data_IF_986051171594
#
_entry.id   IF_986051171594
#
_cell.length_a   1.000
_cell.length_b   1.000
_cell.length_c   1.000
_cell.angle_alpha   90.00
_cell.angle_beta   90.00
_cell.angle_gamma   90.00
#
_symmetry.space_group_name_H-M   'P 1'
#
loop_
_entity.id
_entity.type
_entity.pdbx_description
1 polymer ?
#
# COMPACT_ATOMS: atom_id res chain seq x y z
N UNK A 1 22.89 9.53 -1.84
CA UNK A 1 22.06 9.19 -0.16
C UNK A 1 21.87 7.70 -0.27
N UNK A 2 22.05 7.28 1.19
CA UNK A 2 22.33 5.65 1.26
C UNK A 2 20.98 5.00 2.19
N UNK A 3 19.72 5.45 1.56
CA UNK A 3 18.63 5.10 2.32
C UNK A 3 18.19 3.51 1.26
N UNK A 4 17.84 2.43 2.03
CA UNK A 4 17.35 1.26 0.45
C UNK A 4 16.13 1.74 -0.14
N UNK A 5 15.10 2.09 0.53
CA UNK A 5 13.59 2.69 0.92
C UNK A 5 13.60 3.80 1.11
N UNK A 6 12.67 4.71 0.49
CA UNK A 6 11.86 6.07 1.02
C UNK A 6 10.71 5.53 0.70
N UNK A 7 9.50 6.00 1.89
CA UNK A 7 8.08 5.80 1.84
C UNK A 7 7.21 7.54 1.81
N UNK A 8 6.46 7.47 1.42
CA UNK A 8 5.39 9.15 1.18
C UNK A 8 4.68 8.54 2.47
N UNK A 9 5.03 8.83 3.44
CA UNK A 9 4.28 8.91 4.55
C UNK A 9 3.00 9.96 4.48
N UNK A 10 1.83 9.35 5.49
CA UNK A 10 0.07 10.03 5.12
C UNK A 10 0.11 10.93 4.35
N UNK A 11 -0.13 11.00 2.94
CA UNK A 11 0.38 11.60 1.58
C UNK A 11 -0.33 12.73 1.37
N UNK A 12 -1.52 12.61 1.74
CA UNK A 12 -3.13 12.97 1.97
C UNK A 12 -3.31 14.03 3.17
N UNK A 13 -2.63 14.01 4.18
CA UNK A 13 -2.48 14.83 5.40
C UNK A 13 -2.27 16.07 5.07
N UNK A 14 -2.80 17.40 5.51
CA UNK A 14 -2.73 19.05 5.32
C UNK A 14 -1.28 19.08 5.16
N UNK A 15 -0.22 18.84 5.68
CA UNK A 15 0.55 18.87 4.98
C UNK A 15 2.01 17.53 4.47
N UNK A 16 0.87 16.59 4.19
CA UNK A 16 1.16 15.34 3.22
C UNK A 16 2.04 15.82 1.93
N UNK A 17 2.78 15.01 1.21
CA UNK A 17 3.44 15.34 -0.21
C UNK A 17 2.49 15.18 -1.23
N UNK A 18 1.81 14.49 -1.58
CA UNK A 18 0.99 14.91 -2.74
C UNK A 18 -0.02 15.77 -2.30
N UNK A 19 -0.80 16.21 -0.84
CA UNK A 19 -1.37 17.23 -1.16
C UNK A 19 -0.79 18.58 -1.11
N UNK A 20 0.77 18.58 -0.91
CA UNK A 20 1.76 19.92 -0.94
C UNK A 20 1.94 19.87 -2.61
N UNK A 21 2.11 18.96 -3.27
CA UNK A 21 2.07 18.89 -4.74
C UNK A 21 0.94 19.70 -5.37
N UNK A 22 -0.36 19.24 -5.07
CA UNK A 22 -1.60 19.69 -5.72
C UNK A 22 -1.68 21.26 -4.65
N UNK A 23 -1.48 21.66 -4.06
CA UNK A 23 -1.54 23.12 -3.91
C UNK A 23 0.00 23.88 -4.14
N UNK A 24 1.08 23.17 -4.85
CA UNK A 24 2.15 23.96 -5.57
C UNK A 24 3.09 24.66 -4.55
N UNK A 25 3.08 23.53 -3.39
CA UNK A 25 3.69 23.90 -2.10
C UNK A 25 4.66 23.48 -1.65
N UNK A 26 5.21 22.42 -2.54
CA UNK A 26 6.04 21.28 -2.40
C UNK A 26 7.25 21.89 -3.35
N UNK A 27 8.39 22.07 -2.05
CA UNK A 27 9.93 22.92 -2.94
C UNK A 27 10.71 21.87 -3.55
N UNK A 28 10.75 22.00 -4.96
CA UNK A 28 11.51 21.42 -6.09
C UNK A 28 10.23 20.49 -7.00
N UNK A 29 8.78 20.50 -6.62
CA UNK A 29 7.77 19.74 -7.11
C UNK A 29 7.50 18.51 -7.21
N UNK A 30 7.67 17.62 -8.24
CA UNK A 30 7.62 16.30 -8.02
C UNK A 30 8.66 15.43 -8.23
N UNK A 31 8.80 14.68 -6.91
CA UNK A 31 10.08 13.63 -7.11
C UNK A 31 9.37 12.56 -7.31
N UNK A 32 10.03 11.21 -8.11
CA UNK A 32 9.67 9.86 -8.16
C UNK A 32 10.54 8.91 -7.31
N UNK A 33 11.84 9.74 -6.37
CA UNK A 33 12.61 8.93 -5.90
C UNK A 33 11.96 8.11 -4.44
N UNK A 34 10.42 7.90 -4.83
CA UNK A 34 10.09 7.20 -3.50
C UNK A 34 9.97 5.56 -4.01
N UNK A 35 9.59 4.48 -3.20
CA UNK A 35 9.35 3.49 -3.20
C UNK A 35 7.53 3.04 -2.56
N UNK A 36 7.58 3.85 -1.93
CA UNK A 36 6.49 3.18 -1.05
C UNK A 36 5.61 4.28 -0.53
N UNK A 37 4.10 4.32 -0.68
CA UNK A 37 3.03 4.94 -0.34
C UNK A 37 2.52 4.61 0.77
N UNK A 38 2.29 5.15 1.99
CA UNK A 38 1.76 5.42 3.47
C UNK A 38 0.09 4.81 3.19
N UNK A 39 -0.51 4.23 3.38
CA UNK A 39 -2.36 3.59 3.89
C UNK A 39 -2.23 3.77 5.47
N UNK A 40 -2.92 4.83 6.02
CA UNK A 40 -3.06 5.21 7.29
C UNK A 40 -4.51 4.51 8.13
N UNK A 41 -4.16 3.92 9.67
CA UNK A 41 -5.49 3.32 9.97
C UNK A 41 -6.61 4.02 9.51
N UNK A 42 -7.82 3.50 9.14
CA UNK A 42 -9.16 3.94 9.53
C UNK A 42 -10.10 4.24 10.73
N UNK A 43 -9.93 5.67 11.51
CA UNK A 43 -10.77 5.69 12.32
C UNK A 43 -12.04 5.91 11.73
N UNK A 44 -12.59 6.21 12.27
CA UNK A 44 -14.11 6.53 12.36
C UNK A 44 -14.33 7.80 12.26
N UNK A 45 -13.49 8.50 11.30
CA UNK A 45 -13.27 9.65 10.96
C UNK A 45 -13.56 9.86 9.47
N UNK A 46 -14.14 10.98 9.40
CA UNK A 46 -14.42 11.05 7.19
C UNK A 46 -12.92 11.56 6.68
N UNK A 47 -12.60 12.22 7.11
CA UNK A 47 -11.47 12.84 6.98
C UNK A 47 -9.69 11.89 6.68
N UNK A 48 -10.00 11.19 7.75
CA UNK A 48 -9.29 9.85 7.08
C UNK A 48 -8.98 8.66 5.98
N UNK A 49 -10.71 8.35 6.03
CA UNK A 49 -11.38 7.66 5.27
C UNK A 49 -11.36 8.48 3.94
N UNK A 50 -10.94 9.69 4.01
CA UNK A 50 -11.30 10.59 2.78
C UNK A 50 -9.64 10.49 2.47
N UNK A 51 -8.87 10.61 2.91
CA UNK A 51 -7.46 10.12 3.19
C UNK A 51 -6.57 9.40 1.98
N UNK A 52 -7.21 8.24 2.73
CA UNK A 52 -6.90 6.61 2.26
C UNK A 52 -7.20 6.40 0.88
N UNK A 53 -8.67 6.97 0.98
CA UNK A 53 -9.39 7.29 -0.77
C UNK A 53 -8.57 7.73 -1.75
N UNK A 54 -8.07 8.93 -1.57
CA UNK A 54 -7.37 9.73 -2.29
C UNK A 54 -5.75 9.55 -2.40
N UNK A 55 -5.17 8.44 -1.57
CA UNK A 55 -3.95 8.07 -1.39
C UNK A 55 -4.14 6.49 -2.19
N UNK A 56 -5.21 5.79 -2.66
CA UNK A 56 -5.42 4.94 -3.49
C UNK A 56 -5.66 5.11 -4.67
N UNK A 57 -6.31 6.08 -4.67
CA UNK A 57 -6.94 6.79 -6.00
C UNK A 57 -5.60 7.35 -6.81
N UNK A 58 -4.61 8.05 -6.11
CA UNK A 58 -3.37 8.53 -6.56
C UNK A 58 -2.30 7.58 -7.29
N UNK A 59 -2.12 6.55 -6.36
CA UNK A 59 -1.61 5.16 -6.20
C UNK A 59 -1.92 4.44 -7.77
N UNK A 60 -2.88 3.91 -8.25
CA UNK A 60 -3.92 3.73 -9.41
C UNK A 60 -3.34 4.31 -10.61
N UNK A 61 -3.09 5.49 -10.62
CA UNK A 61 -2.43 6.51 -11.47
C UNK A 61 -1.40 6.20 -12.04
N UNK A 62 -0.83 6.02 -10.72
CA UNK A 62 1.14 5.96 -11.09
C UNK A 62 1.20 4.49 -11.20
N UNK A 63 0.40 3.44 -10.77
CA UNK A 63 0.76 1.58 -11.12
C UNK A 63 -0.49 1.93 -13.14
N UNK A 64 -1.07 2.75 -13.56
CA UNK A 64 -1.42 2.96 -14.50
C UNK A 64 -0.65 3.91 -15.82
N UNK A 65 0.27 4.28 -15.32
CA UNK A 65 1.30 5.48 -16.14
C UNK A 65 2.87 4.31 -16.16
N UNK A 66 2.60 3.03 -14.79
CA UNK A 66 3.94 2.61 -15.17
C UNK A 66 4.83 1.90 -13.88
N UNK A 67 4.60 3.34 -12.99
CA UNK A 67 5.29 3.84 -11.95
C UNK A 67 5.21 2.86 -10.78
N UNK A 68 6.34 2.13 -10.77
CA UNK A 68 6.16 1.15 -9.21
C UNK A 68 6.49 1.52 -7.56
N UNK A 69 5.50 2.18 -7.32
CA UNK A 69 5.76 3.00 -5.84
C UNK A 69 4.17 1.99 -5.50
N UNK A 70 4.83 0.96 -4.26
CA UNK A 70 4.00 -0.24 -3.59
C UNK A 70 3.28 0.67 -2.31
N UNK A 71 2.12 0.11 -1.89
CA UNK A 71 1.40 0.09 -0.62
C UNK A 71 2.69 0.13 0.69
N UNK A 72 2.95 0.81 1.63
CA UNK A 72 2.99 0.71 3.19
C UNK A 72 1.98 1.09 4.12
N UNK A 73 2.09 0.78 5.17
CA UNK A 73 0.73 1.30 6.67
C UNK A 73 1.64 1.25 7.58
N UNK A 74 1.58 2.27 8.23
CA UNK A 74 1.71 2.80 9.80
C UNK A 74 0.93 3.29 10.34
N UNK A 75 0.84 3.29 11.45
CA UNK A 75 -0.46 3.58 12.98
C UNK A 75 -0.28 4.68 12.88
N UNK A 76 0.92 5.42 13.20
CA UNK A 76 1.61 6.73 13.48
C UNK A 76 1.50 7.09 15.17
N UNK A 77 1.40 6.16 15.75
CA UNK A 77 0.50 6.34 16.72
C UNK A 77 2.04 7.15 18.23
N UNK A 78 1.25 8.09 18.38
CA UNK A 78 2.28 9.34 19.39
C UNK A 78 2.39 8.94 20.42
N UNK A 79 1.15 8.28 21.19
CA UNK A 79 1.23 7.86 22.40
C UNK A 79 0.78 6.11 23.18
N UNK A 80 1.32 4.96 23.09
CA UNK A 80 1.22 3.71 23.25
C UNK A 80 0.37 3.67 24.45
N UNK A 81 0.05 4.90 25.27
CA UNK A 81 -0.48 4.40 26.42
C UNK A 81 -1.96 4.67 26.71
N UNK A 82 -2.13 5.13 25.82
CA UNK A 82 -3.71 5.69 24.91
C UNK A 82 -4.00 5.65 23.72
N UNK A 83 -3.39 5.38 22.72
CA UNK A 83 -3.69 5.11 21.69
C UNK A 83 -3.35 3.33 21.23
N UNK A 84 -3.86 2.66 20.35
CA UNK A 84 -3.74 1.32 20.05
C UNK A 84 -2.84 1.77 18.27
N UNK A 85 -1.53 1.20 18.64
CA UNK A 85 -0.85 0.53 18.07
C UNK A 85 -1.03 -0.86 16.89
N UNK A 86 -0.72 -0.79 15.28
CA UNK A 86 -1.40 -2.10 14.63
C UNK A 86 -2.46 -1.85 14.23
N UNK A 87 -3.39 -0.97 14.18
CA UNK A 87 -4.69 -0.85 13.61
C UNK A 87 -4.15 -1.04 12.10
N UNK A 88 -3.85 -0.53 11.02
CA UNK A 88 -3.39 -0.98 10.02
C UNK A 88 -1.56 -1.63 9.77
N UNK A 89 -1.38 -2.41 9.11
CA UNK A 89 -0.42 -3.51 9.33
C UNK A 89 0.07 -3.45 7.55
N UNK A 90 1.56 -3.72 7.37
CA UNK A 90 2.42 -4.18 6.38
C UNK A 90 2.75 -5.51 6.37
N UNK A 91 2.42 -6.66 5.78
CA UNK A 91 2.76 -7.72 5.68
C UNK A 91 3.70 -8.22 4.17
N UNK A 92 5.01 -7.94 4.77
CA UNK A 92 5.79 -9.00 3.15
C UNK A 92 5.64 -10.25 3.16
N UNK A 93 5.44 -10.85 2.39
CA UNK A 93 6.52 -12.47 1.94
C UNK A 93 8.24 -12.35 1.22
N UNK A 94 8.82 -12.56 2.44
CA UNK A 94 10.07 -13.18 2.25
C UNK A 94 10.26 -14.27 1.85
N UNK A 95 10.94 -15.21 1.47
CA UNK A 95 11.19 -16.28 1.21
C UNK A 95 12.45 -16.71 1.13
N UNK A 96 12.23 -17.87 1.95
CA UNK A 96 12.86 -18.74 2.73
C UNK A 96 13.34 -18.04 3.89
N UNK A 97 14.77 -18.66 4.52
CA UNK A 97 14.79 -17.75 5.59
C UNK A 97 14.71 -15.95 6.20
N UNK A 98 14.52 -15.34 7.17
CA UNK A 98 14.18 -14.17 7.23
C UNK A 98 15.57 -13.59 7.55
N UNK A 99 15.56 -12.73 7.11
CA UNK A 99 16.81 -11.25 6.71
C UNK A 99 16.01 -10.08 6.59
N UNK A 100 17.17 -8.99 7.60
CA UNK A 100 16.66 -7.39 7.00
C UNK A 100 16.78 -7.35 5.28
N UNK A 101 17.88 -7.55 5.23
CA UNK A 101 17.98 -7.07 3.56
C UNK A 101 17.01 -8.32 2.59
N UNK A 102 16.53 -9.39 3.05
CA UNK A 102 15.41 -9.78 2.14
C UNK A 102 13.78 -9.06 2.66
N UNK A 103 13.77 -8.67 3.75
CA UNK A 103 12.77 -7.81 4.21
C UNK A 103 12.37 -7.04 3.00
N UNK A 104 13.35 -5.82 3.43
CA UNK A 104 13.34 -4.60 2.61
C UNK A 104 13.43 -4.78 1.26
N UNK A 105 14.25 -6.24 0.35
CA UNK A 105 13.90 -6.22 -1.12
C UNK A 105 12.90 -6.83 -1.93
N UNK A 106 11.86 -7.46 -0.43
CA UNK A 106 10.60 -8.18 -1.15
C UNK A 106 9.68 -6.58 -0.37
N UNK A 107 9.93 -5.87 0.30
CA UNK A 107 8.89 -5.22 0.24
C UNK A 107 9.30 -4.06 -0.89
N UNK A 108 10.04 -3.54 -1.17
CA UNK A 108 10.71 -2.52 -2.32
C UNK A 108 10.19 -2.88 -3.57
N UNK A 109 9.97 -4.33 -3.92
CA UNK A 109 9.57 -5.38 -4.69
C UNK A 109 8.12 -5.01 -5.34
N UNK A 110 7.19 -4.96 -3.92
CA UNK A 110 6.10 -5.12 -3.65
C UNK A 110 5.30 -6.33 -3.28
N UNK A 111 6.15 -7.65 -2.93
CA UNK A 111 5.77 -8.72 -2.22
C UNK A 111 5.05 -8.57 -1.03
N UNK A 112 4.02 -7.48 -0.93
CA UNK A 112 3.52 -6.91 0.68
C UNK A 112 1.94 -6.79 0.07
N UNK A 113 1.42 -6.51 1.05
CA UNK A 113 -0.17 -5.88 1.21
C UNK A 113 -0.13 -5.27 2.64
N UNK A 114 -1.03 -4.53 2.18
CA UNK A 114 -1.59 -3.76 3.56
C UNK A 114 -3.02 -4.17 4.14
N UNK A 115 -2.86 -4.44 5.17
CA UNK A 115 -4.57 -4.44 6.01
C UNK A 115 -4.61 -4.02 7.46
N UNK A 116 -5.65 -3.97 7.70
CA UNK A 116 -6.70 -2.96 8.99
C UNK A 116 -7.19 -4.30 9.94
N UNK A 117 -7.41 -5.80 9.35
CA UNK A 117 -7.95 -6.83 9.98
C UNK A 117 -7.49 -7.81 9.48
N UNK A 118 -7.94 -8.10 8.13
CA UNK A 118 -8.05 -9.60 6.96
C UNK A 118 -6.74 -10.29 7.05
N UNK A 119 -6.03 -11.15 6.76
CA UNK A 119 -4.68 -11.89 6.51
C UNK A 119 -5.04 -12.41 5.02
N UNK A 120 -4.34 -12.56 3.92
CA UNK A 120 -4.47 -12.69 2.92
C UNK A 120 -2.96 -13.53 2.24
N UNK A 121 -3.36 -14.56 1.62
CA UNK A 121 -2.39 -15.87 1.45
C UNK A 121 -2.71 -15.87 -0.57
N UNK A 122 -1.80 -14.86 -1.31
CA UNK A 122 -2.30 -15.45 -2.64
C UNK A 122 -1.56 -16.35 -3.32
N UNK A 123 -1.95 -17.23 -4.15
CA UNK A 123 -1.43 -18.44 -4.63
C UNK A 123 -0.54 -17.80 -5.88
N UNK A 124 -0.28 -16.05 -6.28
CA UNK A 124 0.45 -15.87 -6.78
C UNK A 124 1.08 -14.64 -5.79
N UNK A 125 2.27 -14.56 -5.76
CA UNK A 125 3.03 -13.46 -4.80
C UNK A 125 2.34 -11.77 -5.31
N UNK A 126 2.14 -10.82 -4.70
CA UNK A 126 1.79 -9.50 -4.75
C UNK A 126 3.05 -9.14 -5.49
N UNK A 127 2.88 -8.20 -6.83
CA UNK A 127 4.14 -7.69 -7.06
C UNK A 127 5.01 -8.53 -8.10
N UNK A 128 4.53 -9.56 -8.40
CA UNK A 128 4.75 -10.36 -9.36
C UNK A 128 4.46 -10.08 -10.75
N UNK A 129 5.34 -9.86 -11.52
CA UNK A 129 5.04 -9.89 -13.42
C UNK A 129 4.90 -11.13 -13.60
N UNK A 130 4.11 -11.23 -14.51
CA UNK A 130 3.21 -12.06 -15.24
C UNK A 130 3.56 -12.11 -16.78
N UNK A 131 4.10 -13.34 -17.26
CA UNK A 131 3.77 -13.49 -19.14
C UNK A 131 2.44 -13.71 -19.35
N UNK A 132 1.66 -13.37 -19.92
CA UNK A 132 0.08 -13.86 -19.94
C UNK A 132 -0.40 -13.69 -21.08
N UNK A 133 -0.65 -14.22 -22.13
CA UNK A 133 -1.27 -14.27 -23.10
C UNK A 133 -3.04 -13.55 -22.95
N UNK A 134 -3.35 -12.04 -24.03
CA UNK A 134 -4.06 -12.09 -24.56
C UNK A 134 -5.25 -13.15 -24.63
N UNK A 135 -6.71 -12.74 -23.85
CA UNK A 135 -7.81 -13.78 -23.74
C UNK A 135 -7.86 -14.83 -22.95
N UNK A 136 -6.78 -15.29 -22.77
CA UNK A 136 -6.67 -16.25 -22.02
C UNK A 136 -7.02 -15.95 -20.15
N UNK A 137 -7.99 -16.75 -19.49
CA UNK A 137 -8.13 -16.07 -18.41
C UNK A 137 -6.99 -16.36 -17.30
N UNK A 138 -7.08 -15.05 -16.50
CA UNK A 138 -6.06 -15.06 -15.49
C UNK A 138 -6.05 -15.57 -14.43
N UNK A 139 -6.21 -17.08 -13.54
CA UNK A 139 -6.81 -17.85 -12.22
C UNK A 139 -5.65 -16.67 -11.34
N UNK A 140 -7.09 -15.62 -10.22
CA UNK A 140 -6.02 -15.15 -9.60
C UNK A 140 -6.68 -15.99 -8.21
N UNK A 141 -6.12 -17.00 -7.10
CA UNK A 141 -6.86 -17.70 -6.11
C UNK A 141 -6.11 -17.26 -4.25
N UNK A 142 -7.33 -16.88 -3.64
CA UNK A 142 -6.48 -15.94 -2.21
C UNK A 142 -7.58 -16.92 -1.22
N UNK A 143 -6.46 -17.28 -0.37
CA UNK A 143 -7.29 -17.66 0.97
C UNK A 143 -7.28 -16.36 1.71
N UNK A 144 -8.43 -15.86 2.64
CA UNK A 144 -8.47 -14.93 3.49
C UNK A 144 -8.75 -15.24 4.79
N UNK A 145 -8.36 -14.93 5.85
CA UNK A 145 -9.08 -15.16 6.89
C UNK A 145 -9.08 -13.50 7.70
N UNK A 146 -10.31 -13.48 8.11
CA UNK A 146 -10.96 -12.52 8.98
C UNK A 146 -11.88 -13.16 10.10
N UNK A 147 -11.10 -12.44 11.61
CA UNK A 147 -12.06 -12.85 12.63
C UNK A 147 -13.24 -12.39 12.67
N UNK A 148 -13.73 -11.05 11.95
CA UNK A 148 -15.36 -10.94 11.68
C UNK A 148 -16.14 -11.67 10.67
N UNK A 149 -15.30 -12.50 10.02
CA UNK A 149 -15.89 -12.63 8.64
C UNK A 149 -15.22 -12.05 7.61
N UNK A 150 -16.15 -12.36 6.52
CA UNK A 150 -15.51 -11.70 4.84
C UNK A 150 -16.96 -11.12 4.88
N UNK A 151 -17.13 -9.92 4.22
CA UNK A 151 -18.13 -9.41 3.56
C UNK A 151 -18.37 -9.70 1.94
N UNK A 152 -17.20 -8.91 1.48
CA UNK A 152 -16.97 -8.77 0.19
C UNK A 152 -15.68 -9.20 0.04
N UNK A 153 -15.22 -9.48 -1.54
CA UNK A 153 -14.41 -8.91 -2.86
C UNK A 153 -14.26 -8.14 -3.63
N UNK A 154 -13.41 -7.45 -4.01
CA UNK A 154 -13.32 -6.66 -4.82
C UNK A 154 -12.27 -6.72 -5.57
N UNK A 155 -12.14 -7.27 -6.54
CA UNK A 155 -10.69 -6.79 -7.51
C UNK A 155 -10.97 -5.44 -8.18
N UNK A 156 -10.08 -4.61 -8.57
CA UNK A 156 -9.87 -3.04 -8.61
C UNK A 156 -8.29 -3.40 -10.20
N UNK A 157 -9.09 -2.61 -11.32
CA UNK A 157 -8.43 -2.75 -12.28
C UNK A 157 -8.68 -1.32 -12.60
N UNK A 158 -7.20 -0.78 -13.39
CA UNK A 158 -7.27 0.97 -13.56
C UNK A 158 -8.48 1.88 -13.02
N UNK A 159 -8.25 1.52 -11.27
CA UNK A 159 -9.35 2.40 -10.69
C UNK A 159 -10.72 1.79 -10.76
N UNK A 160 -11.42 1.20 -11.47
CA UNK A 160 -12.80 0.66 -11.70
C UNK A 160 -12.67 -0.69 -11.32
N UNK A 161 -14.13 -1.57 -10.42
CA UNK A 161 -13.99 -2.80 -10.31
C UNK A 161 -14.52 -3.68 -11.50
N UNK A 162 -14.03 -4.97 -11.28
CA UNK A 162 -14.03 -5.76 -12.30
C UNK A 162 -14.92 -7.33 -12.56
#
# INVERSE_FOLDING_TARGET
MGADIVAVNHPYSEYGYFTSLEKNAAPGGWDDGFDLIEIGPVLDNKDEQARNRDTLHHTWRLWNSGDEAYLTAGSDVHDVWSKVSGRVRTYVHVEGDFSIEKFVHALKAGHAFVSQGPLVYPSIAFGSRLAHESGDPLELEFTVQAVAGLKAVRLIERGSEV
#
